data_IF_331565361529
#
_entry.id   IF_331565361529
#
_cell.length_a   1.000
_cell.length_b   1.000
_cell.length_c   1.000
_cell.angle_alpha   90.00
_cell.angle_beta   90.00
_cell.angle_gamma   90.00
#
_symmetry.space_group_name_H-M   'P 1'
#
loop_
_entity.id
_entity.type
_entity.pdbx_description
1 polymer ?
#
# COMPACT_ATOMS: atom_id res chain seq x y z
N UNK A 1 18.04 -49.34 -69.01
CA UNK A 1 18.10 -47.91 -68.40
C UNK A 1 17.38 -48.12 -66.93
N UNK A 2 18.19 -48.47 -66.16
CA UNK A 2 17.57 -48.06 -64.54
C UNK A 2 16.82 -46.45 -64.21
N UNK A 3 15.87 -46.98 -63.23
CA UNK A 3 15.66 -45.94 -62.70
C UNK A 3 16.46 -45.50 -61.20
N UNK A 4 16.65 -44.27 -61.07
CA UNK A 4 17.50 -44.32 -59.41
C UNK A 4 16.43 -43.25 -58.56
N UNK A 5 16.55 -44.12 -57.67
CA UNK A 5 15.63 -43.24 -56.27
C UNK A 5 16.68 -43.33 -55.68
N UNK A 6 16.05 -41.47 -55.31
CA UNK A 6 17.01 -40.81 -54.46
C UNK A 6 16.16 -41.18 -52.88
N UNK A 7 17.17 -41.18 -52.38
CA UNK A 7 17.04 -41.17 -50.73
C UNK A 7 17.17 -39.98 -50.07
N UNK A 8 16.46 -39.48 -49.75
CA UNK A 8 16.36 -38.36 -48.87
C UNK A 8 16.38 -38.91 -47.38
N UNK A 9 18.02 -38.52 -46.84
CA UNK A 9 18.30 -38.54 -45.61
C UNK A 9 17.27 -37.21 -44.71
N UNK A 10 16.49 -37.65 -43.66
CA UNK A 10 15.77 -36.90 -42.83
C UNK A 10 17.40 -36.61 -41.80
N UNK A 11 17.39 -35.11 -41.96
CA UNK A 11 18.46 -34.80 -40.51
C UNK A 11 17.29 -34.94 -39.13
N UNK A 12 18.18 -35.50 -37.88
CA UNK A 12 17.17 -35.41 -36.77
C UNK A 12 16.65 -33.82 -36.44
N UNK A 13 16.02 -33.98 -35.98
CA UNK A 13 15.18 -33.24 -34.61
C UNK A 13 15.72 -32.59 -34.11
N UNK A 14 16.17 -31.24 -33.76
CA UNK A 14 17.43 -30.97 -32.70
C UNK A 14 16.56 -31.28 -31.63
N UNK A 15 17.12 -32.11 -30.66
CA UNK A 15 17.13 -32.68 -29.10
C UNK A 15 17.02 -31.12 -28.75
N UNK A 16 15.74 -30.64 -28.33
CA UNK A 16 15.14 -29.29 -27.06
C UNK A 16 15.98 -29.97 -26.11
N UNK A 17 17.59 -30.51 -25.94
CA UNK A 17 18.11 -30.55 -24.14
C UNK A 17 17.65 -29.18 -23.01
N UNK A 18 16.45 -29.41 -22.54
CA UNK A 18 16.39 -28.10 -21.48
C UNK A 18 17.18 -28.30 -20.72
N UNK A 19 18.43 -27.56 -20.38
CA UNK A 19 19.22 -28.01 -19.08
C UNK A 19 19.09 -27.66 -18.17
N UNK A 20 19.12 -28.36 -17.39
CA UNK A 20 18.43 -28.45 -15.61
C UNK A 20 18.90 -27.02 -15.45
N UNK A 21 18.13 -25.87 -14.63
CA UNK A 21 18.41 -24.74 -14.30
C UNK A 21 18.98 -24.92 -12.84
N UNK A 22 20.61 -24.21 -13.16
CA UNK A 22 21.60 -24.37 -11.71
C UNK A 22 21.25 -23.41 -10.96
N UNK A 23 20.23 -23.62 -9.88
CA UNK A 23 19.52 -23.17 -9.15
C UNK A 23 20.12 -23.00 -7.89
N UNK A 24 20.87 -21.78 -7.49
CA UNK A 24 21.48 -21.91 -5.88
C UNK A 24 20.66 -20.44 -4.97
N UNK A 25 19.99 -21.03 -4.20
CA UNK A 25 20.05 -20.25 -3.12
C UNK A 25 21.19 -19.28 -2.02
N UNK A 26 21.02 -17.83 -2.08
CA UNK A 26 21.92 -17.57 -1.15
C UNK A 26 21.33 -16.31 -0.60
N UNK A 27 21.93 -15.72 0.36
CA UNK A 27 21.47 -14.65 1.38
C UNK A 27 22.23 -13.54 0.63
N UNK A 28 21.64 -12.28 0.50
CA UNK A 28 22.19 -10.84 0.55
C UNK A 28 22.38 -9.78 1.60
N UNK A 29 22.79 -9.03 1.73
CA UNK A 29 22.46 -8.24 2.56
C UNK A 29 21.93 -7.00 2.47
N UNK A 30 20.46 -6.42 3.47
CA UNK A 30 19.98 -5.66 3.63
C UNK A 30 20.55 -4.24 3.77
N UNK A 31 20.30 -3.41 2.57
CA UNK A 31 20.68 -2.00 2.85
C UNK A 31 19.66 -1.02 3.30
N UNK A 32 18.42 -0.83 3.33
CA UNK A 32 17.76 -0.62 3.30
C UNK A 32 15.88 -1.05 2.87
N UNK A 33 14.88 -0.80 3.88
CA UNK A 33 13.95 -0.63 3.25
C UNK A 33 12.55 0.04 3.42
N UNK A 34 11.91 0.82 2.61
CA UNK A 34 10.90 1.93 2.60
C UNK A 34 9.51 1.13 2.07
N UNK A 35 8.66 1.01 2.89
CA UNK A 35 7.52 0.60 3.13
C UNK A 35 6.71 1.91 2.19
N UNK A 36 6.10 1.28 1.25
CA UNK A 36 4.93 1.72 0.05
C UNK A 36 3.68 1.93 0.50
N UNK A 37 3.61 3.00 0.71
CA UNK A 37 1.95 2.90 1.54
C UNK A 37 1.14 3.09 0.62
N UNK A 38 -0.08 2.91 0.67
CA UNK A 38 -1.76 3.45 0.15
C UNK A 38 -2.76 4.20 0.91
N UNK A 39 -2.74 5.12 0.27
CA UNK A 39 -3.80 6.15 1.50
C UNK A 39 -5.18 5.93 1.03
N UNK A 40 -6.06 5.17 1.64
CA UNK A 40 -7.54 5.01 1.39
C UNK A 40 -8.26 6.03 1.99
N UNK A 41 -9.60 6.84 1.56
CA UNK A 41 -10.29 7.26 2.02
C UNK A 41 -12.02 6.73 1.90
N UNK A 42 -12.15 7.26 3.04
CA UNK A 42 -13.50 6.35 3.92
C UNK A 42 -14.24 7.64 4.31
N UNK A 43 -15.45 7.55 3.80
CA UNK A 43 -16.75 8.86 4.48
C UNK A 43 -17.56 7.94 5.80
N UNK A 44 -17.03 8.19 7.00
CA UNK A 44 -17.43 7.66 7.87
C UNK A 44 -18.90 8.94 8.51
N UNK A 45 -20.24 8.57 8.45
CA UNK A 45 -21.36 9.86 9.40
C UNK A 45 -21.17 9.77 11.01
N UNK A 46 -20.33 10.97 10.95
CA UNK A 46 -19.98 11.51 12.71
C UNK A 46 -20.96 13.03 13.12
N UNK A 47 -21.30 12.64 14.36
CA UNK A 47 -21.83 13.90 14.65
C UNK A 47 -20.97 14.90 15.06
N UNK A 48 -20.84 15.72 14.18
CA UNK A 48 -19.89 17.19 13.99
C UNK A 48 -20.79 18.38 14.92
N UNK A 49 -19.93 18.78 15.31
CA UNK A 49 -20.65 20.31 16.81
C UNK A 49 -20.05 21.08 16.47
N UNK A 50 -20.38 22.25 16.44
CA UNK A 50 -19.39 23.60 16.67
C UNK A 50 -19.04 24.10 17.68
N UNK A 51 -17.74 24.79 18.15
CA UNK A 51 -17.83 25.02 19.64
C UNK A 51 -17.92 26.43 19.79
N UNK A 52 -19.24 26.37 20.70
CA UNK A 52 -19.26 27.88 20.91
C UNK A 52 -18.49 28.88 21.78
N UNK A 53 -17.72 29.38 21.19
CA UNK A 53 -17.07 30.65 21.84
C UNK A 53 -18.18 31.56 22.80
N UNK A 54 -18.53 31.36 24.00
CA UNK A 54 -19.18 31.77 24.56
C UNK A 54 -18.69 33.40 25.00
N UNK A 55 -18.45 34.43 24.22
CA UNK A 55 -18.07 35.29 24.18
C UNK A 55 -18.89 36.42 24.26
N UNK A 56 -19.76 36.63 25.44
CA UNK A 56 -20.12 38.19 25.98
C UNK A 56 -21.08 38.38 25.10
N UNK A 57 -22.11 38.25 25.44
CA UNK A 57 -23.24 39.04 25.54
C UNK A 57 -24.25 39.34 26.98
N UNK A 58 -23.43 40.58 27.34
CA UNK A 58 -23.55 40.68 28.66
C UNK A 58 -25.52 42.01 28.79
N UNK A 59 -26.33 41.41 27.99
CA UNK A 59 -27.67 42.04 27.86
C UNK A 59 -28.45 41.53 27.12
N UNK A 60 -28.91 40.36 28.51
CA UNK A 60 -30.22 39.81 28.23
C UNK A 60 -30.90 39.48 29.37
N UNK A 61 -31.20 40.11 30.67
CA UNK A 61 -31.36 39.61 32.05
C UNK A 61 -33.54 40.35 31.97
N UNK A 62 -33.76 40.70 30.32
CA UNK A 62 -35.33 40.90 30.44
C UNK A 62 -35.74 39.91 28.99
N UNK A 63 -36.03 38.58 29.16
CA UNK A 63 -36.41 38.17 27.57
C UNK A 63 -36.34 36.48 27.67
N UNK A 64 -35.76 35.64 29.29
CA UNK A 64 -35.65 34.52 28.43
C UNK A 64 -37.00 33.64 28.78
N UNK A 65 -38.16 33.62 27.84
CA UNK A 65 -39.02 32.28 27.22
C UNK A 65 -39.51 32.24 26.35
N UNK A 66 -38.67 32.38 25.60
CA UNK A 66 -39.24 32.01 24.85
C UNK A 66 -38.02 31.67 23.57
N UNK A 67 -36.81 31.70 23.99
CA UNK A 67 -35.18 31.71 22.51
C UNK A 67 -35.24 30.40 23.45
N UNK A 68 -35.35 29.75 23.81
CA UNK A 68 -34.95 28.25 24.34
C UNK A 68 -35.42 27.09 23.05
N UNK A 69 -35.63 27.36 22.15
CA UNK A 69 -36.70 26.44 21.11
C UNK A 69 -36.13 26.26 19.98
N UNK A 70 -35.45 27.32 19.59
CA UNK A 70 -34.12 27.35 18.59
C UNK A 70 -33.11 26.58 18.29
N UNK A 71 -32.46 26.14 19.37
CA UNK A 71 -31.13 25.96 19.54
C UNK A 71 -31.24 24.58 18.98
N UNK A 72 -31.11 24.35 18.04
CA UNK A 72 -31.44 22.98 17.30
C UNK A 72 -30.52 21.56 17.98
N UNK A 73 -31.34 20.37 18.04
CA UNK A 73 -30.75 19.24 17.95
C UNK A 73 -29.33 18.83 18.74
N UNK A 74 -29.55 19.53 20.05
CA UNK A 74 -28.07 19.44 21.24
C UNK A 74 -28.09 18.77 22.65
N UNK A 75 -27.74 17.95 22.85
CA UNK A 75 -28.20 16.84 24.20
C UNK A 75 -27.90 18.57 25.35
N UNK A 76 -28.48 18.14 26.48
CA UNK A 76 -28.02 18.70 27.26
C UNK A 76 -26.64 18.83 28.08
N UNK A 77 -25.96 17.43 27.95
CA UNK A 77 -24.50 17.27 27.95
C UNK A 77 -23.73 18.06 27.13
N UNK A 78 -23.94 17.99 25.84
CA UNK A 78 -23.34 18.60 24.85
C UNK A 78 -23.41 20.43 24.84
N UNK A 79 -24.51 20.81 25.12
CA UNK A 79 -24.50 22.07 25.31
C UNK A 79 -23.48 22.99 26.89
N UNK A 80 -23.52 21.80 28.08
CA UNK A 80 -22.91 22.26 29.31
C UNK A 80 -21.49 22.39 28.65
N UNK A 81 -20.62 21.13 27.83
CA UNK A 81 -19.61 21.17 27.04
C UNK A 81 -19.22 22.39 25.94
N UNK A 82 -20.60 22.77 25.58
CA UNK A 82 -19.98 24.42 25.04
C UNK A 82 -20.27 23.92 23.82
N UNK A 83 -20.75 23.24 23.47
CA UNK A 83 -21.44 22.72 21.70
C UNK A 83 -22.16 23.14 21.27
N UNK A 84 -22.87 23.44 20.19
CA UNK A 84 -23.88 23.69 19.53
C UNK A 84 -23.65 23.44 17.85
N UNK A 85 -24.88 23.47 17.95
CA UNK A 85 -25.19 23.38 16.06
C UNK A 85 -24.59 21.64 15.52
N UNK A 86 -25.09 20.70 16.46
CA UNK A 86 -24.52 19.35 16.07
C UNK A 86 -25.34 19.05 15.12
N UNK A 87 -24.63 18.16 13.68
CA UNK A 87 -25.18 17.46 12.66
C UNK A 87 -24.44 16.22 12.49
N UNK A 88 -25.34 15.44 12.05
CA UNK A 88 -24.59 14.06 11.19
C UNK A 88 -23.97 14.78 9.81
N UNK A 89 -22.61 14.28 10.19
CA UNK A 89 -22.08 15.08 8.38
C UNK A 89 -21.10 14.15 7.97
N UNK A 90 -20.97 13.35 6.87
CA UNK A 90 -20.10 12.37 6.37
C UNK A 90 -18.24 13.22 6.37
N UNK A 91 -17.36 12.62 7.48
CA UNK A 91 -16.21 13.15 7.65
C UNK A 91 -15.41 12.39 6.89
N UNK A 92 -14.64 12.78 5.88
CA UNK A 92 -13.49 12.19 5.39
C UNK A 92 -12.60 11.84 6.23
N UNK A 93 -12.06 10.51 6.48
CA UNK A 93 -10.58 9.54 7.17
C UNK A 93 -10.16 8.98 6.18
N UNK A 94 -8.55 9.46 6.20
CA UNK A 94 -7.45 9.26 5.47
C UNK A 94 -6.78 7.48 5.92
N UNK A 95 -6.88 6.49 5.95
CA UNK A 95 -5.91 5.50 6.24
C UNK A 95 -5.18 5.44 5.31
N UNK A 96 -3.35 5.10 5.91
CA UNK A 96 -2.48 4.57 5.32
C UNK A 96 -1.84 3.25 5.90
N UNK A 97 -2.24 2.23 4.59
CA UNK A 97 -1.72 1.16 4.85
C UNK A 97 -0.17 0.65 3.99
N UNK A 98 0.92 -0.02 4.67
CA UNK A 98 1.54 -0.22 3.73
C UNK A 98 1.42 -1.56 3.11
N UNK A 99 1.70 -1.53 1.56
CA UNK A 99 1.29 -2.40 0.73
C UNK A 99 1.99 -3.42 -0.06
N UNK A 100 3.59 -2.79 -0.11
CA UNK A 100 4.88 -3.27 -0.51
C UNK A 100 6.05 -2.64 0.40
N UNK A 101 7.16 -3.18 0.25
CA UNK A 101 8.03 -2.69 0.63
C UNK A 101 8.99 -2.29 -0.45
N UNK A 102 9.95 -1.44 -0.51
CA UNK A 102 11.60 -1.36 -1.52
C UNK A 102 12.28 -1.71 -0.84
N UNK A 103 12.73 -2.72 -1.25
CA UNK A 103 14.36 -2.92 -0.59
C UNK A 103 15.45 -3.13 -1.35
N UNK A 104 16.22 -2.18 -0.83
CA UNK A 104 17.81 -2.10 -1.68
C UNK A 104 18.56 -2.88 -0.69
N UNK A 105 19.25 -3.97 -1.23
CA UNK A 105 20.18 -5.26 -0.81
C UNK A 105 21.52 -5.10 -2.05
N UNK A 106 22.45 -5.46 -1.06
CA UNK A 106 23.92 -6.01 -1.65
C UNK A 106 24.42 -7.15 -1.70
N UNK A 107 24.46 -8.23 -3.19
CA UNK A 107 24.36 -9.40 -3.19
C UNK A 107 26.28 -9.28 -3.69
N UNK A 108 27.45 -9.94 -3.35
CA UNK A 108 28.59 -10.43 -4.12
C UNK A 108 29.04 -8.74 -4.63
N UNK A 109 28.97 -7.49 -3.79
CA UNK A 109 29.27 -6.29 -4.10
C UNK A 109 28.63 -5.67 -4.82
N UNK A 110 27.45 -6.09 -5.85
CA UNK A 110 26.49 -5.49 -6.58
C UNK A 110 25.45 -4.73 -5.42
N UNK A 111 24.73 -3.64 -5.80
CA UNK A 111 23.77 -3.01 -5.04
C UNK A 111 22.81 -3.25 -5.95
N UNK A 112 21.15 -3.74 -5.56
CA UNK A 112 20.15 -4.27 -6.51
C UNK A 112 18.92 -3.31 -5.81
N UNK A 113 18.14 -2.91 -6.36
CA UNK A 113 16.40 -2.77 -5.95
C UNK A 113 15.43 -4.29 -5.91
N UNK A 114 14.36 -4.21 -5.11
CA UNK A 114 13.57 -5.02 -5.75
C UNK A 114 12.19 -4.47 -4.90
N UNK A 115 11.16 -5.06 -5.29
CA UNK A 115 9.38 -4.47 -4.34
C UNK A 115 9.18 -5.82 -4.11
N UNK A 116 8.49 -6.44 -2.73
CA UNK A 116 8.03 -7.73 -2.42
C UNK A 116 7.52 -7.02 -1.23
N UNK A 117 6.49 -8.21 -1.32
CA UNK A 117 4.99 -7.94 -0.47
C UNK A 117 5.34 -7.43 1.29
N UNK A 118 6.18 -8.40 1.80
CA UNK A 118 6.75 -8.31 2.99
C UNK A 118 8.15 -8.10 3.11
N UNK A 119 8.26 -8.04 4.56
CA UNK A 119 9.31 -6.99 5.09
C UNK A 119 10.39 -8.28 4.98
N UNK A 120 12.06 -7.91 4.41
CA UNK A 120 12.39 -8.77 4.69
C UNK A 120 13.43 -8.90 5.80
N UNK A 121 13.43 -7.72 6.84
CA UNK A 121 14.69 -7.52 7.70
C UNK A 121 15.94 -7.20 7.58
N UNK A 122 16.76 -7.92 8.21
CA UNK A 122 18.23 -7.67 7.51
C UNK A 122 19.07 -8.55 6.73
N UNK A 123 18.33 -9.96 5.89
CA UNK A 123 19.05 -10.55 4.99
C UNK A 123 18.15 -10.94 4.02
N UNK A 124 18.34 -10.50 2.88
CA UNK A 124 17.28 -11.00 1.80
C UNK A 124 17.66 -12.67 1.23
N UNK A 125 16.97 -13.47 1.44
CA UNK A 125 17.50 -14.93 0.33
C UNK A 125 17.13 -14.38 -1.18
N UNK A 126 17.74 -14.96 -1.95
CA UNK A 126 18.10 -14.78 -2.95
C UNK A 126 18.27 -15.98 -3.56
N UNK A 127 17.50 -16.37 -5.10
CA UNK A 127 17.63 -17.42 -6.00
C UNK A 127 19.09 -16.47 -7.10
N UNK A 128 19.85 -17.52 -7.37
CA UNK A 128 20.62 -17.11 -8.17
C UNK A 128 20.33 -18.38 -9.14
N UNK A 129 20.39 -18.08 -9.95
CA UNK A 129 20.83 -19.14 -11.32
C UNK A 129 21.88 -18.80 -12.51
N UNK A 130 22.83 -19.80 -12.42
CA UNK A 130 24.01 -19.87 -13.41
C UNK A 130 24.08 -20.28 -14.02
N UNK A 131 24.14 -19.48 -15.38
CA UNK A 131 23.93 -20.15 -16.92
C UNK A 131 25.30 -19.60 -17.81
N UNK A 132 26.02 -21.02 -18.28
CA UNK A 132 27.07 -20.33 -18.76
C UNK A 132 27.11 -19.80 -19.69
N UNK A 133 28.02 -19.12 -20.36
CA UNK A 133 28.46 -18.43 -21.51
C UNK A 133 28.98 -18.94 -22.45
N UNK A 134 28.28 -19.09 -23.61
CA UNK A 134 28.85 -20.15 -24.63
C UNK A 134 30.83 -19.08 -25.16
N UNK A 135 31.70 -19.75 -25.03
CA UNK A 135 32.90 -19.15 -25.80
C UNK A 135 32.72 -19.77 -27.41
N UNK A 136 32.86 -19.04 -28.28
CA UNK A 136 33.23 -18.91 -29.92
C UNK A 136 34.71 -19.77 -29.86
#
# INVERSE_FOLDING_TARGET
MLAGATTHAQDPSPEVVIPPENVRFDYAQVLGVKPIYQVLRTSSMERVCDVSRSGESKLSRVGSSVKGRLTGNTTPEERKAGLSNCRMEPVAREFRRPIAYDVDYVYKGSKFRTRMARDPGNRLRVRVSITPHPHD
#
